data_IF_764377626147
#
_entry.id   IF_764377626147
#
_cell.length_a   1.000
_cell.length_b   1.000
_cell.length_c   1.000
_cell.angle_alpha   90.00
_cell.angle_beta   90.00
_cell.angle_gamma   90.00
#
_symmetry.space_group_name_H-M   'P 1'
#
loop_
_entity.id
_entity.type
_entity.pdbx_description
1 polymer ?
#
# COMPACT_ATOMS: atom_id res chain seq x y z
N UNK A 1 1.17 3.92 14.29
CA UNK A 1 0.88 3.37 13.10
C UNK A 1 -0.53 2.17 13.33
N UNK A 2 -1.57 1.89 12.51
CA UNK A 2 -2.36 1.24 12.25
C UNK A 2 -1.99 0.05 10.71
N UNK A 3 -2.11 -0.98 11.14
CA UNK A 3 -1.42 -1.84 9.76
C UNK A 3 -2.34 -3.36 9.95
N UNK A 4 -3.15 -3.16 8.70
CA UNK A 4 -3.73 -4.65 8.70
C UNK A 4 -3.55 -5.64 7.33
N UNK A 5 -2.92 -6.55 7.62
CA UNK A 5 -2.55 -7.12 6.05
C UNK A 5 -3.71 -8.58 6.19
N UNK A 6 -4.03 -8.78 4.72
CA UNK A 6 -5.53 -9.63 4.32
C UNK A 6 -4.72 -10.26 3.08
N UNK A 7 -5.53 -11.63 2.84
CA UNK A 7 -5.37 -12.18 1.41
C UNK A 7 -6.52 -12.50 0.94
N UNK A 8 -7.05 -12.06 -0.56
CA UNK A 8 -7.99 -12.08 -0.93
C UNK A 8 -8.28 -13.41 -1.70
N UNK A 9 -9.50 -13.92 -2.07
CA UNK A 9 -9.46 -15.06 -2.60
C UNK A 9 -9.15 -15.43 -3.68
N UNK A 10 -8.61 -14.00 -4.33
CA UNK A 10 -8.13 -14.49 -5.72
C UNK A 10 -6.86 -14.10 -6.12
N UNK A 11 -6.34 -14.66 -5.14
CA UNK A 11 -4.65 -14.38 -4.63
C UNK A 11 -3.91 -13.63 -4.31
N UNK A 12 -4.58 -12.12 -4.62
CA UNK A 12 -3.91 -10.59 -4.19
C UNK A 12 -4.29 -10.80 -2.93
N UNK A 13 -2.86 -9.83 -2.37
CA UNK A 13 -2.53 -9.13 -1.25
C UNK A 13 -2.83 -7.80 -0.83
N UNK A 14 -3.49 -7.52 0.37
CA UNK A 14 -4.46 -6.23 0.29
C UNK A 14 -3.77 -6.22 2.50
N UNK A 15 -3.37 -4.42 2.15
CA UNK A 15 -2.41 -3.86 3.20
C UNK A 15 -3.50 -2.62 3.15
N UNK A 16 -3.96 -2.48 4.64
CA UNK A 16 -4.79 -1.44 4.99
C UNK A 16 -3.70 -0.43 6.32
N UNK A 17 -3.85 0.58 5.87
CA UNK A 17 -2.78 1.34 6.76
C UNK A 17 -2.95 2.93 7.03
N UNK A 18 -2.76 3.48 7.83
CA UNK A 18 -2.54 4.66 8.19
C UNK A 18 -1.56 5.13 9.77
N UNK A 19 -1.33 6.12 9.36
CA UNK A 19 -0.35 7.00 10.41
C UNK A 19 -0.64 7.99 10.63
N UNK A 20 -1.13 8.54 12.09
CA UNK A 20 -1.18 9.83 12.68
C UNK A 20 -0.16 11.18 12.23
N UNK A 21 0.82 10.63 12.18
CA UNK A 21 1.68 11.38 11.54
C UNK A 21 2.65 10.88 10.36
N UNK A 22 2.50 11.72 8.80
CA UNK A 22 2.50 11.38 7.20
C UNK A 22 4.03 10.99 7.47
N UNK A 23 4.41 9.93 6.37
CA UNK A 23 5.97 9.62 6.00
C UNK A 23 5.71 8.34 4.69
N UNK A 24 6.70 7.51 5.01
CA UNK A 24 6.67 6.54 3.61
C UNK A 24 6.90 4.94 4.31
N UNK A 25 6.66 4.19 3.66
CA UNK A 25 7.09 2.77 4.33
C UNK A 25 7.70 2.10 3.10
N UNK A 26 8.92 1.45 3.18
CA UNK A 26 9.52 0.67 2.50
C UNK A 26 9.43 -1.04 2.30
N UNK A 27 8.72 -1.52 1.38
CA UNK A 27 8.23 -2.78 1.62
C UNK A 27 9.45 -3.76 0.33
N UNK A 28 9.91 -4.90 0.70
CA UNK A 28 11.28 -5.44 0.06
C UNK A 28 10.08 -6.95 -0.93
N UNK A 29 10.48 -7.21 -2.03
CA UNK A 29 9.82 -8.10 -2.68
C UNK A 29 8.49 -7.59 -3.08
N UNK A 30 8.13 -6.21 -3.74
CA UNK A 30 7.37 -6.03 -4.34
C UNK A 30 7.03 -5.21 -5.56
N UNK A 31 7.57 -5.88 -7.01
CA UNK A 31 7.69 -5.51 -8.09
C UNK A 31 6.74 -3.98 -8.40
N UNK A 32 5.13 -4.51 -8.23
CA UNK A 32 4.22 -3.46 -8.41
C UNK A 32 2.98 -3.54 -7.89
N UNK A 33 2.71 -2.17 -7.00
CA UNK A 33 1.34 -2.29 -6.48
C UNK A 33 0.46 -1.13 -6.91
N UNK A 34 -1.00 -1.45 -6.61
CA UNK A 34 -2.10 -0.10 -6.78
C UNK A 34 -2.16 0.37 -5.33
N UNK A 35 -2.01 1.41 -4.86
CA UNK A 35 -2.43 2.28 -3.69
C UNK A 35 -3.71 2.85 -3.97
N UNK A 36 -4.75 2.83 -3.50
CA UNK A 36 -5.78 3.20 -3.34
C UNK A 36 -6.25 4.10 -2.66
N UNK A 37 -7.18 5.31 -2.78
CA UNK A 37 -7.83 5.86 -1.43
C UNK A 37 -8.81 5.79 -1.17
N UNK A 38 -9.46 5.34 -0.59
CA UNK A 38 -11.19 4.87 -0.53
C UNK A 38 -12.19 6.00 0.01
N UNK A 39 -11.65 7.27 0.08
CA UNK A 39 -12.28 8.06 0.50
C UNK A 39 -12.44 9.56 -0.61
N UNK A 40 -11.26 9.30 -1.84
CA UNK A 40 -11.55 10.33 -2.87
C UNK A 40 -11.82 9.23 -3.86
N UNK A 41 -11.44 8.20 -3.83
CA UNK A 41 -11.79 7.35 -5.35
C UNK A 41 -10.16 7.08 -5.85
N UNK A 42 -8.97 7.87 -5.60
CA UNK A 42 -7.84 8.22 -5.75
C UNK A 42 -7.30 6.58 -6.33
N UNK A 43 -6.55 6.54 -7.39
CA UNK A 43 -5.87 5.28 -7.63
C UNK A 43 -4.90 5.47 -8.04
N UNK A 44 -3.28 4.72 -7.58
CA UNK A 44 -2.12 5.14 -8.40
C UNK A 44 -1.36 3.97 -8.19
N UNK A 45 -0.59 3.53 -9.46
CA UNK A 45 -0.02 2.62 -9.56
C UNK A 45 1.40 2.68 -9.24
N UNK A 46 2.13 2.20 -8.18
CA UNK A 46 3.46 2.11 -7.59
C UNK A 46 4.30 1.20 -8.34
N UNK A 47 5.57 1.37 -8.10
CA UNK A 47 6.80 0.32 -9.11
C UNK A 47 7.82 0.78 -8.27
N UNK A 48 8.72 -0.69 -7.75
CA UNK A 48 9.32 -0.46 -6.82
C UNK A 48 10.69 -0.08 -7.78
N UNK A 49 11.63 0.91 -6.96
CA UNK A 49 12.74 1.34 -6.82
C UNK A 49 13.50 0.21 -6.90
N UNK A 50 15.22 0.50 -6.95
CA UNK A 50 16.51 -0.73 -6.20
C UNK A 50 15.88 -1.02 -5.07
N UNK A 51 15.68 -0.40 -4.42
CA UNK A 51 15.36 -0.37 -2.64
C UNK A 51 14.62 -0.78 -1.94
N UNK A 52 13.52 -0.94 -3.18
CA UNK A 52 12.05 -1.35 -2.72
C UNK A 52 11.24 -0.57 -3.04
N UNK A 53 9.48 -1.40 -3.02
CA UNK A 53 8.56 -0.27 -3.46
C UNK A 53 8.32 0.81 -2.34
N UNK A 54 8.29 2.07 -3.18
CA UNK A 54 8.04 3.08 -1.49
C UNK A 54 6.75 3.27 -1.67
N UNK A 55 6.20 3.16 -0.24
CA UNK A 55 4.83 3.98 -0.34
C UNK A 55 4.53 4.87 0.86
N UNK A 56 3.74 5.61 0.38
CA UNK A 56 3.22 6.95 0.81
C UNK A 56 2.39 6.22 1.96
N UNK A 57 2.65 7.08 3.09
CA UNK A 57 1.60 6.71 4.47
C UNK A 57 1.07 8.00 4.87
N UNK A 58 -0.50 8.15 4.68
CA UNK A 58 -1.24 9.47 5.35
C UNK A 58 -1.57 9.37 6.71
N UNK A 59 -2.54 10.46 7.34
CA UNK A 59 -3.77 9.87 8.48
C UNK A 59 -4.45 9.45 7.85
N UNK A 60 -5.36 9.23 6.93
CA UNK A 60 -6.00 8.73 6.34
C UNK A 60 -6.06 7.29 6.09
N UNK A 61 -6.71 6.37 6.04
CA UNK A 61 -6.97 4.71 5.64
C UNK A 61 -6.32 5.02 3.81
N UNK A 62 -5.45 4.43 3.57
CA UNK A 62 -5.19 3.67 2.63
C UNK A 62 -5.04 2.47 2.36
N UNK A 63 -5.27 1.74 1.02
CA UNK A 63 -5.13 0.42 0.37
C UNK A 63 -4.02 0.36 -0.32
N UNK A 64 -2.95 -0.83 -0.31
CA UNK A 64 -2.13 -1.01 -1.09
C UNK A 64 -2.53 -2.71 -1.34
N UNK A 65 -2.91 -3.15 -2.67
CA UNK A 65 -3.21 -4.07 -3.14
C UNK A 65 -2.08 -4.50 -3.79
N UNK A 66 -1.70 -5.68 -3.88
CA UNK A 66 -0.83 -6.27 -4.98
C UNK A 66 -0.52 -8.09 -5.12
N UNK A 67 -0.03 -8.31 -6.21
CA UNK A 67 0.38 -9.78 -6.52
C UNK A 67 1.56 -10.32 -5.81
N UNK A 68 1.77 -11.40 -5.74
CA UNK A 68 3.18 -11.91 -5.09
C UNK A 68 3.96 -12.45 -6.46
#
# INVERSE_FOLDING_TARGET
>A
MYSIAWRKPDGSRLWWFWSENPGEAMLKGIARATLRQPLSGACRVLRAEPEGLRVPVAPQLQMLEWRP
#
